data_IF_407719905466
#
_entry.id   IF_407719905466
#
_cell.length_a   1.000
_cell.length_b   1.000
_cell.length_c   1.000
_cell.angle_alpha   90.00
_cell.angle_beta   90.00
_cell.angle_gamma   90.00
#
_symmetry.space_group_name_H-M   'P 1'
#
loop_
_entity.id
_entity.type
_entity.pdbx_description
1 polymer ?
#
# COMPACT_ATOMS: atom_id res chain seq x y z
N UNK A 1 -29.48 -45.94 -25.92
CA UNK A 1 -30.01 -44.39 -26.42
C UNK A 1 -30.41 -43.61 -25.12
N UNK A 2 -30.07 -42.52 -25.32
CA UNK A 2 -30.57 -41.65 -24.11
C UNK A 2 -29.26 -41.00 -23.29
N UNK A 3 -28.48 -40.23 -22.72
CA UNK A 3 -28.51 -38.95 -23.13
C UNK A 3 -28.64 -37.84 -21.67
N UNK A 4 -27.10 -37.11 -21.71
CA UNK A 4 -27.19 -35.94 -20.84
C UNK A 4 -26.90 -36.34 -19.84
N UNK A 5 -26.31 -35.55 -18.61
CA UNK A 5 -25.19 -34.37 -18.66
C UNK A 5 -24.39 -33.94 -17.92
N UNK A 6 -23.13 -33.97 -18.00
CA UNK A 6 -21.96 -33.33 -16.60
C UNK A 6 -22.06 -31.99 -16.29
N UNK A 7 -22.57 -32.13 -15.34
CA UNK A 7 -23.10 -30.77 -14.20
C UNK A 7 -21.98 -30.34 -13.84
N UNK A 8 -21.00 -29.56 -14.77
CA UNK A 8 -19.84 -29.08 -13.99
C UNK A 8 -20.42 -27.82 -13.22
N UNK A 9 -20.15 -27.96 -12.12
CA UNK A 9 -19.93 -27.29 -10.67
C UNK A 9 -19.23 -25.81 -11.30
N UNK A 10 -19.56 -24.73 -11.76
CA UNK A 10 -19.38 -23.51 -11.94
C UNK A 10 -18.57 -22.82 -11.02
N UNK A 11 -17.11 -23.18 -11.01
CA UNK A 11 -16.47 -22.30 -9.81
C UNK A 11 -16.58 -20.64 -10.18
N UNK A 12 -17.67 -20.48 -9.01
CA UNK A 12 -17.83 -19.06 -9.28
C UNK A 12 -16.67 -18.09 -8.75
N UNK A 13 -15.20 -18.23 -9.36
CA UNK A 13 -14.00 -17.37 -9.30
C UNK A 13 -15.03 -15.96 -9.48
N UNK A 14 -14.69 -15.33 -8.59
CA UNK A 14 -14.86 -13.92 -8.50
C UNK A 14 -14.25 -13.32 -8.53
N UNK A 15 -13.40 -13.42 -9.74
CA UNK A 15 -12.43 -12.14 -10.43
C UNK A 15 -13.23 -10.86 -10.74
N UNK A 16 -13.10 -10.46 -9.33
CA UNK A 16 -13.58 -8.22 -9.87
C UNK A 16 -13.04 -8.15 -11.31
N UNK A 17 -14.48 -7.77 -11.55
CA UNK A 17 -13.80 -7.74 -13.39
C UNK A 17 -13.35 -6.00 -13.26
N UNK A 18 -12.15 -6.08 -13.27
CA UNK A 18 -10.87 -5.08 -13.15
C UNK A 18 -11.04 -4.05 -14.45
N UNK A 19 -12.00 -3.26 -14.94
CA UNK A 19 -12.34 -2.32 -16.01
C UNK A 19 -13.14 -3.13 -17.02
N UNK A 20 -14.64 -2.92 -17.18
CA UNK A 20 -15.09 -2.69 -17.81
C UNK A 20 -15.11 -1.20 -18.51
N UNK A 21 -14.41 -0.76 -19.49
CA UNK A 21 -13.95 0.50 -20.16
C UNK A 21 -15.34 1.28 -19.75
N UNK A 22 -15.25 1.75 -19.15
CA UNK A 22 -17.08 2.41 -18.86
C UNK A 22 -16.39 4.16 -19.36
N UNK A 23 -17.14 4.35 -20.28
CA UNK A 23 -17.16 4.89 -21.12
C UNK A 23 -17.82 6.40 -20.25
N UNK A 24 -18.25 6.46 -19.60
CA UNK A 24 -19.19 7.67 -18.11
C UNK A 24 -18.29 7.35 -17.51
N UNK A 25 -17.09 7.10 -17.25
CA UNK A 25 -15.93 7.83 -16.01
C UNK A 25 -15.49 8.98 -16.64
N UNK A 26 -15.94 10.22 -15.79
CA UNK A 26 -15.46 11.48 -16.36
C UNK A 26 -13.85 11.56 -16.25
N UNK A 27 -12.92 10.73 -15.76
CA UNK A 27 -11.65 10.89 -15.99
C UNK A 27 -11.55 9.21 -16.58
N UNK A 28 -12.07 9.00 -17.53
CA UNK A 28 -11.74 7.79 -18.67
C UNK A 28 -10.45 8.19 -19.41
N UNK A 29 -10.23 9.72 -19.62
CA UNK A 29 -9.03 9.80 -20.58
C UNK A 29 -7.84 9.77 -19.54
N UNK A 30 -7.89 9.87 -18.67
CA UNK A 30 -6.42 9.73 -17.33
C UNK A 30 -6.20 8.44 -17.89
N UNK A 31 -7.68 7.44 -17.49
CA UNK A 31 -7.04 5.61 -17.59
C UNK A 31 -6.83 5.44 -18.41
N UNK A 32 -7.36 5.74 -19.96
CA UNK A 32 -6.46 5.76 -21.15
C UNK A 32 -5.35 5.59 -21.39
N UNK A 33 -4.47 6.60 -20.70
CA UNK A 33 -3.06 6.84 -20.30
C UNK A 33 -2.72 5.59 -19.23
N UNK A 34 -2.81 5.54 -18.50
CA UNK A 34 -2.19 4.62 -17.17
C UNK A 34 -1.28 3.73 -18.01
N UNK A 35 -0.58 2.91 -17.47
CA UNK A 35 0.47 2.53 -17.20
C UNK A 35 -0.44 0.68 -16.94
N UNK A 36 -0.46 -0.19 -18.48
CA UNK A 36 -1.21 -1.54 -18.11
C UNK A 36 -0.11 -2.33 -17.26
N UNK A 37 -1.14 -2.82 -16.25
CA UNK A 37 -0.34 -3.17 -14.96
C UNK A 37 -0.48 -4.81 -15.76
N UNK A 38 1.12 -5.32 -15.57
CA UNK A 38 1.24 -6.59 -16.91
C UNK A 38 1.31 -7.87 -16.02
N UNK A 39 1.27 -8.18 -14.71
CA UNK A 39 1.82 -8.76 -13.63
C UNK A 39 0.22 -8.86 -12.60
N UNK A 40 0.07 -10.02 -12.67
CA UNK A 40 -1.16 -10.24 -11.84
C UNK A 40 -1.34 -11.64 -11.25
N UNK A 41 0.10 -12.41 -11.36
CA UNK A 41 0.34 -12.78 -10.71
C UNK A 41 0.16 -13.39 -9.02
N UNK A 42 -0.35 -13.96 -8.60
CA UNK A 42 -0.51 -14.18 -7.43
C UNK A 42 0.15 -15.22 -6.36
N UNK A 43 1.83 -15.10 -6.19
CA UNK A 43 2.37 -16.52 -5.58
C UNK A 43 1.68 -16.88 -4.09
N UNK A 44 1.49 -18.36 -4.11
CA UNK A 44 1.35 -18.78 -2.67
C UNK A 44 2.90 -19.32 -2.24
N UNK A 45 2.68 -19.72 -0.47
CA UNK A 45 3.47 -20.37 -0.35
C UNK A 45 3.37 -21.85 -0.34
N UNK A 46 5.14 -22.14 -0.98
CA UNK A 46 5.26 -23.45 -1.42
C UNK A 46 5.23 -23.49 -2.77
N UNK A 47 4.55 -22.50 -3.76
CA UNK A 47 5.14 -22.25 -4.94
C UNK A 47 5.90 -22.73 -5.69
N UNK A 48 6.51 -23.39 -7.06
CA UNK A 48 7.71 -23.37 -7.41
C UNK A 48 7.88 -21.44 -7.97
N UNK A 49 9.23 -21.12 -7.83
CA UNK A 49 9.96 -19.87 -8.38
C UNK A 49 10.08 -20.31 -10.30
N UNK A 50 8.93 -19.66 -11.17
CA UNK A 50 9.21 -19.82 -12.30
C UNK A 50 10.54 -19.68 -12.87
N UNK A 51 11.23 -19.91 -13.61
CA UNK A 51 12.82 -20.00 -13.74
C UNK A 51 13.15 -18.37 -14.31
N UNK A 52 12.16 -17.42 -15.42
CA UNK A 52 11.95 -16.45 -15.39
C UNK A 52 11.68 -15.45 -14.59
N UNK A 53 11.09 -15.42 -13.43
CA UNK A 53 11.17 -14.39 -12.73
C UNK A 53 12.44 -14.19 -11.99
N UNK A 54 12.59 -12.97 -11.96
CA UNK A 54 13.78 -12.23 -11.02
C UNK A 54 13.10 -11.30 -10.28
N UNK A 55 13.68 -12.29 -9.05
CA UNK A 55 12.92 -11.53 -7.92
C UNK A 55 14.00 -10.15 -6.83
N UNK A 56 13.17 -9.27 -6.77
CA UNK A 56 14.10 -8.13 -6.63
C UNK A 56 14.50 -8.35 -4.62
N UNK A 57 15.91 -7.82 -4.95
CA UNK A 57 16.99 -7.96 -3.40
C UNK A 57 15.88 -6.76 -2.24
N UNK A 58 15.40 -6.03 -2.62
CA UNK A 58 14.31 -5.33 -1.60
C UNK A 58 12.74 -5.27 -1.74
N UNK A 59 11.90 -5.74 -0.89
CA UNK A 59 10.97 -5.63 -1.32
C UNK A 59 9.91 -3.91 -1.56
N UNK A 60 9.41 -4.20 -1.97
CA UNK A 60 8.40 -2.59 -2.60
C UNK A 60 8.26 -2.02 -1.35
N UNK A 61 8.39 -0.52 -1.07
CA UNK A 61 8.45 -0.19 0.46
C UNK A 61 6.85 0.51 0.04
N UNK A 62 6.14 0.42 -1.06
CA UNK A 62 4.94 0.95 -1.18
C UNK A 62 4.20 0.09 -1.79
N UNK A 63 2.91 0.23 -1.20
CA UNK A 63 1.82 -0.52 -2.42
C UNK A 63 2.09 -0.38 -3.49
N UNK A 64 1.95 -0.68 -4.75
CA UNK A 64 1.51 -0.88 -6.33
C UNK A 64 0.08 0.39 -6.45
N UNK A 65 0.70 0.99 -7.47
CA UNK A 65 -0.77 2.05 -8.03
C UNK A 65 -1.27 1.45 -8.99
N UNK A 66 -2.11 1.17 -9.59
CA UNK A 66 -2.98 1.07 -10.57
C UNK A 66 -3.04 1.89 -11.56
N UNK A 67 -3.03 3.42 -11.59
CA UNK A 67 -3.01 4.54 -12.17
C UNK A 67 -1.70 4.95 -12.58
N UNK A 68 -0.74 4.63 -12.71
CA UNK A 68 0.69 5.44 -12.81
C UNK A 68 0.21 6.27 -14.20
N UNK A 69 0.50 7.11 -14.80
CA UNK A 69 0.35 7.71 -15.91
C UNK A 69 1.90 7.64 -17.03
N UNK A 70 1.45 7.12 -18.10
CA UNK A 70 2.72 6.76 -18.86
C UNK A 70 2.88 8.02 -19.80
N UNK A 71 1.67 8.69 -20.13
CA UNK A 71 1.65 9.97 -20.60
C UNK A 71 2.03 11.35 -19.65
N UNK A 72 2.67 12.73 -20.15
CA UNK A 72 3.23 13.33 -19.26
C UNK A 72 3.53 12.99 -17.95
N UNK A 73 4.51 11.90 -17.96
CA UNK A 73 5.18 11.73 -16.68
C UNK A 73 5.76 12.90 -15.34
N UNK A 74 6.17 13.99 -15.90
CA UNK A 74 5.80 15.33 -14.80
C UNK A 74 4.65 15.09 -13.72
N UNK A 75 3.55 14.54 -13.98
CA UNK A 75 2.72 14.29 -13.08
C UNK A 75 2.93 13.30 -11.92
N UNK A 76 3.43 12.47 -12.46
CA UNK A 76 3.86 11.45 -11.22
C UNK A 76 4.93 12.10 -9.91
N UNK A 77 5.32 13.34 -10.34
CA UNK A 77 6.37 13.68 -9.48
C UNK A 77 5.14 14.72 -8.40
N UNK A 78 4.28 15.05 -8.35
CA UNK A 78 3.53 16.03 -7.67
C UNK A 78 1.96 15.54 -7.56
N UNK A 79 1.42 16.56 -7.28
CA UNK A 79 -0.15 16.28 -7.51
C UNK A 79 -1.06 17.44 -8.13
N UNK A 80 -1.21 16.47 -9.15
CA UNK A 80 -1.79 17.24 -10.53
C UNK A 80 -3.27 17.28 -10.91
N UNK A 81 -3.73 16.55 -9.71
CA UNK A 81 -5.25 16.11 -9.73
C UNK A 81 -6.08 15.43 -10.84
N UNK A 82 -5.27 14.55 -11.78
CA UNK A 82 -5.27 14.24 -12.80
C UNK A 82 -5.18 14.91 -14.20
N UNK A 83 -4.87 16.25 -13.43
CA UNK A 83 -4.55 16.98 -15.33
C UNK A 83 -3.17 16.86 -16.04
N UNK A 84 -3.90 15.87 -17.51
CA UNK A 84 -2.43 16.61 -18.18
C UNK A 84 -2.28 17.49 -19.46
N UNK A 85 -1.23 17.47 -20.03
CA UNK A 85 -1.21 18.14 -21.15
C UNK A 85 -1.80 17.94 -22.06
N UNK A 86 -2.67 19.07 -22.78
CA UNK A 86 -3.00 19.12 -23.99
C UNK A 86 -2.97 19.64 -25.02
N UNK A 87 -3.00 19.04 -26.46
CA UNK A 87 -2.37 19.71 -28.06
C UNK A 87 -3.68 19.98 -28.48
N UNK A 88 -3.43 21.74 -29.00
CA UNK A 88 -4.19 21.86 -30.15
C UNK A 88 -3.58 22.36 -31.27
N UNK A 89 -4.38 23.23 -32.00
CA UNK A 89 -4.00 23.79 -33.38
C UNK A 89 -4.19 25.56 -32.68
N UNK A 90 -3.40 26.51 -33.36
CA UNK A 90 -3.87 27.57 -33.39
C UNK A 90 -4.21 27.47 -34.97
N UNK A 91 -4.98 28.86 -35.49
CA UNK A 91 -5.43 29.10 -37.04
C UNK A 91 -4.90 30.33 -36.88
N UNK A 92 -4.39 30.77 -38.07
CA UNK A 92 -4.28 32.46 -38.64
C UNK A 92 -5.62 32.58 -39.52
N UNK A 93 -5.75 33.98 -39.50
CA UNK A 93 -6.77 34.31 -40.19
C UNK A 93 -6.80 33.89 -41.79
N UNK A 94 -5.71 34.15 -42.23
CA UNK A 94 -5.36 32.96 -43.51
C UNK A 94 -5.52 31.63 -43.57
N UNK A 95 -6.21 31.13 -42.36
CA UNK A 95 -6.44 29.28 -41.67
C UNK A 95 -4.89 28.40 -41.94
N UNK A 96 -4.08 29.23 -41.37
CA UNK A 96 -2.46 28.32 -41.52
C UNK A 96 -2.65 27.66 -40.02
N UNK A 97 -2.44 26.67 -39.73
CA UNK A 97 -2.71 25.40 -38.83
C UNK A 97 -1.19 24.85 -38.17
N UNK A 98 -1.15 26.00 -36.81
CA UNK A 98 0.02 25.99 -35.98
C UNK A 98 -0.10 24.40 -34.97
N UNK A 99 0.79 23.87 -34.66
CA UNK A 99 0.50 22.83 -33.28
C UNK A 99 1.31 23.93 -32.27
N UNK A 100 0.57 23.57 -30.88
CA UNK A 100 0.72 24.32 -29.78
C UNK A 100 0.10 23.55 -28.49
N UNK A 101 1.07 23.48 -27.25
CA UNK A 101 0.80 22.93 -26.37
C UNK A 101 0.15 23.77 -24.92
N UNK A 102 -0.91 23.04 -24.58
CA UNK A 102 -1.60 23.94 -23.33
C UNK A 102 -0.93 22.80 -22.00
N UNK A 103 -0.61 23.22 -21.48
CA UNK A 103 0.16 23.06 -19.79
C UNK A 103 -1.21 23.62 -18.66
N UNK A 104 -1.38 22.61 -17.60
CA UNK A 104 -2.22 23.07 -16.32
C UNK A 104 -1.27 23.80 -15.50
N UNK A 105 -2.12 24.63 -15.16
CA UNK A 105 -0.71 25.45 -14.04
C UNK A 105 -0.43 24.80 -12.65
N UNK A 106 0.86 25.10 -12.88
CA UNK A 106 1.45 24.00 -11.56
C UNK A 106 2.51 24.87 -10.73
N UNK A 107 2.37 25.08 -10.04
CA UNK A 107 3.57 26.00 -8.52
C UNK A 107 4.34 25.12 -7.49
N UNK A 108 5.49 25.33 -7.38
CA UNK A 108 5.85 24.57 -6.09
C UNK A 108 5.13 25.01 -4.58
N UNK A 109 4.49 23.66 -3.89
CA UNK A 109 3.70 24.45 -2.84
C UNK A 109 4.48 23.49 -1.92
N UNK A 110 4.75 24.50 -0.79
CA UNK A 110 4.64 23.61 0.47
C UNK A 110 3.62 23.21 1.69
N UNK A 111 3.15 22.31 1.98
CA UNK A 111 1.76 21.80 2.54
C UNK A 111 2.07 21.27 4.01
N UNK A 112 1.14 21.43 4.72
CA UNK A 112 1.43 21.18 5.94
C UNK A 112 0.54 19.66 6.09
N UNK A 113 1.10 18.68 7.08
CA UNK A 113 0.68 17.53 7.11
C UNK A 113 -0.01 17.60 8.39
N UNK A 114 -1.28 16.99 9.28
CA UNK A 114 -1.28 17.15 10.51
C UNK A 114 -0.83 16.05 11.41
N UNK A 115 -0.63 15.15 9.97
CA UNK A 115 -0.83 13.45 10.59
C UNK A 115 0.84 13.03 10.93
N UNK A 116 1.69 13.97 9.85
CA UNK A 116 2.92 13.11 9.60
C UNK A 116 3.75 14.64 10.41
N UNK A 117 3.00 15.50 11.34
CA UNK A 117 3.86 16.57 11.70
C UNK A 117 4.69 17.53 10.69
N UNK A 118 5.00 17.51 9.60
CA UNK A 118 6.13 17.89 8.33
C UNK A 118 5.59 18.50 7.01
N UNK A 119 5.90 19.62 6.82
CA UNK A 119 6.05 20.84 5.67
C UNK A 119 6.52 19.49 4.78
N UNK A 120 5.47 19.29 3.71
CA UNK A 120 5.34 18.62 2.28
C UNK A 120 5.38 19.56 1.30
N UNK A 121 7.02 19.47 0.63
CA UNK A 121 7.37 20.07 -0.72
C UNK A 121 6.64 19.54 -1.92
N UNK A 122 6.27 19.54 -2.58
CA UNK A 122 5.57 19.27 -3.75
C UNK A 122 4.77 20.31 -5.34
N UNK A 123 5.44 19.60 -6.22
CA UNK A 123 4.57 20.45 -7.42
C UNK A 123 2.91 20.23 -7.45
N UNK A 124 2.24 21.17 -7.28
CA UNK A 124 0.85 20.85 -7.11
C UNK A 124 -0.29 22.55 -8.12
N UNK A 125 -0.66 21.41 -8.62
CA UNK A 125 -1.57 22.63 -9.69
C UNK A 125 -2.68 23.06 -8.85
N UNK A 126 -2.87 24.58 -9.32
CA UNK A 126 -3.84 25.64 -8.72
C UNK A 126 -5.20 25.19 -8.54
N UNK A 127 -5.91 23.94 -9.13
CA UNK A 127 -6.96 23.26 -8.88
C UNK A 127 -6.90 22.15 -7.72
N UNK A 128 -5.82 21.41 -7.92
CA UNK A 128 -5.48 21.07 -6.46
C UNK A 128 -5.42 21.76 -5.63
N UNK A 129 -4.52 22.45 -5.20
CA UNK A 129 -4.24 23.48 -4.22
C UNK A 129 -6.18 24.04 -3.54
N UNK A 130 -6.88 24.86 -4.42
CA UNK A 130 -8.48 25.03 -4.00
C UNK A 130 -9.25 23.73 -3.50
N UNK A 131 -8.80 22.55 -4.17
CA UNK A 131 -9.52 21.20 -3.00
C UNK A 131 -8.73 20.96 -1.97
N UNK A 132 -7.68 21.22 -1.74
CA UNK A 132 -6.77 20.60 -0.54
C UNK A 132 -7.87 21.97 0.17
N UNK A 133 -7.32 23.12 0.46
CA UNK A 133 -8.30 24.26 1.29
C UNK A 133 -9.36 23.68 1.39
N UNK A 134 -10.09 23.54 0.43
CA UNK A 134 -11.96 23.06 0.36
C UNK A 134 -12.57 21.54 1.59
N UNK A 135 -11.01 20.69 1.67
CA UNK A 135 -11.48 19.92 2.25
C UNK A 135 -10.65 20.06 3.78
N UNK A 136 -9.85 21.17 3.90
CA UNK A 136 -9.11 21.43 5.30
C UNK A 136 -8.04 20.58 5.40
N UNK A 137 -7.44 20.87 4.63
CA UNK A 137 -5.71 19.95 4.25
C UNK A 137 -5.74 19.31 3.30
N UNK A 138 -4.00 18.80 3.46
CA UNK A 138 -3.52 17.42 2.50
C UNK A 138 -3.57 16.21 3.02
N UNK A 139 -3.61 15.91 4.44
CA UNK A 139 -4.36 14.73 4.93
C UNK A 139 -5.32 13.99 4.26
N UNK A 140 -6.87 15.71 4.51
CA UNK A 140 -7.82 14.73 3.64
C UNK A 140 -8.36 14.93 2.51
N UNK A 141 -7.24 15.23 1.82
CA UNK A 141 -7.03 15.64 0.34
C UNK A 141 -6.61 13.84 0.04
N UNK A 142 -5.38 13.54 0.54
CA UNK A 142 -5.23 12.22 0.35
C UNK A 142 -6.29 11.21 0.97
N UNK A 143 -6.54 10.63 2.09
CA UNK A 143 -7.07 9.84 2.68
C UNK A 143 -8.58 10.05 2.14
N UNK A 144 -9.09 11.06 1.25
CA UNK A 144 -10.41 10.78 0.63
C UNK A 144 -10.90 9.19 -0.16
N UNK A 145 -11.91 8.55 0.32
CA UNK A 145 -11.86 7.02 -0.27
C UNK A 145 -12.84 7.21 -1.61
N UNK A 146 -13.11 8.45 -2.68
CA UNK A 146 -13.61 8.19 -3.39
C UNK A 146 -12.81 7.97 -4.78
N UNK A 147 -13.44 7.04 -5.27
CA UNK A 147 -12.34 6.63 -6.32
C UNK A 147 -12.05 7.21 -7.38
N UNK A 148 -12.56 8.80 -7.69
CA UNK A 148 -12.11 9.54 -8.28
C UNK A 148 -10.85 9.97 -7.93
N UNK A 149 -10.46 10.13 -6.65
CA UNK A 149 -9.62 10.60 -6.12
C UNK A 149 -8.57 9.53 -6.45
N UNK A 150 -8.38 8.36 -6.01
CA UNK A 150 -7.30 7.44 -5.95
C UNK A 150 -6.91 7.50 -7.63
N UNK A 151 -7.84 7.63 -8.58
CA UNK A 151 -7.52 8.06 -9.98
C UNK A 151 -6.63 9.09 -10.00
N UNK A 152 -6.71 10.15 -9.73
CA UNK A 152 -6.17 11.70 -10.05
C UNK A 152 -4.98 11.48 -9.05
N UNK A 153 -4.67 11.04 -8.20
CA UNK A 153 -3.62 11.37 -6.97
C UNK A 153 -2.15 11.29 -7.58
N UNK A 154 -2.09 10.26 -8.60
CA UNK A 154 -0.90 9.98 -9.08
C UNK A 154 0.14 9.11 -8.43
N UNK A 155 1.07 8.81 -8.58
CA UNK A 155 1.92 8.22 -8.09
C UNK A 155 2.71 8.95 -6.65
N UNK A 156 2.77 9.61 -7.02
CA UNK A 156 4.09 10.40 -5.30
C UNK A 156 2.46 10.61 -4.10
N UNK A 157 1.33 11.22 -4.54
CA UNK A 157 0.12 11.42 -4.42
C UNK A 157 -0.26 9.88 -3.27
N UNK A 158 -0.24 8.85 -4.34
CA UNK A 158 -0.67 7.77 -3.79
C UNK A 158 0.59 6.73 -2.43
N UNK A 159 2.26 7.56 -2.59
CA UNK A 159 3.08 6.90 -1.55
C UNK A 159 2.22 7.86 -0.47
N UNK A 160 2.16 9.32 -0.96
CA UNK A 160 2.29 9.96 0.82
C UNK A 160 0.82 9.92 1.66
N UNK A 161 -0.37 9.44 0.52
CA UNK A 161 -1.75 8.29 1.02
C UNK A 161 -1.17 7.16 1.98
N UNK A 162 -0.32 6.51 1.65
CA UNK A 162 0.01 5.25 2.56
C UNK A 162 0.89 5.78 3.59
N UNK A 163 1.56 6.90 3.22
CA UNK A 163 2.80 7.12 3.97
C UNK A 163 1.18 7.40 5.75
N UNK A 164 0.53 8.62 5.17
CA UNK A 164 -0.86 9.39 5.86
C UNK A 164 -1.42 8.19 6.55
N UNK A 165 -1.96 7.69 6.01
CA UNK A 165 -2.81 6.07 6.52
C UNK A 165 -1.93 5.22 7.27
N UNK A 166 -0.60 4.92 7.35
CA UNK A 166 0.00 4.35 8.03
C UNK A 166 0.38 4.96 9.17
N UNK A 167 0.84 6.42 9.27
CA UNK A 167 0.75 6.96 10.61
C UNK A 167 -0.37 6.98 11.14
N UNK A 168 -1.36 7.31 10.53
CA UNK A 168 -2.81 7.03 11.57
C UNK A 168 -3.53 5.65 12.08
N UNK A 169 -2.95 4.89 11.42
CA UNK A 169 -2.53 3.61 12.25
C UNK A 169 -1.56 3.32 13.48
N UNK A 170 -0.60 3.68 12.71
CA UNK A 170 0.69 3.65 14.28
C UNK A 170 -0.20 4.82 15.73
N UNK A 171 -0.45 5.73 15.37
CA UNK A 171 -1.39 6.39 16.29
C UNK A 171 -2.31 5.83 17.16
N UNK A 172 -3.29 5.69 16.06
CA UNK A 172 -4.64 4.56 16.59
C UNK A 172 -3.99 3.60 17.36
N UNK A 173 -3.20 2.85 17.06
CA UNK A 173 -2.76 1.53 17.63
C UNK A 173 -1.60 2.21 19.08
N UNK A 174 -1.16 3.01 18.86
CA UNK A 174 -0.86 3.34 20.02
C UNK A 174 -1.49 3.65 21.09
N UNK A 175 -2.83 4.16 21.06
CA UNK A 175 -3.68 4.79 21.65
C UNK A 175 -4.96 3.61 22.59
N UNK A 176 -4.81 2.93 21.68
CA UNK A 176 -5.83 1.37 21.91
C UNK A 176 -5.51 0.21 23.11
N UNK A 177 -5.10 0.86 24.22
CA UNK A 177 -4.64 -0.18 25.40
C UNK A 177 -3.04 0.04 25.68
N UNK A 178 -2.34 0.90 26.46
CA UNK A 178 -1.17 0.29 26.62
C UNK A 178 -0.69 -1.13 27.72
N UNK A 179 -1.63 -1.70 28.38
CA UNK A 179 -1.07 -2.66 29.03
C UNK A 179 -1.62 -4.00 28.80
N UNK A 180 -2.43 -4.18 28.34
CA UNK A 180 -2.66 -5.67 27.57
C UNK A 180 -2.43 -5.57 26.18
N UNK A 181 -0.90 -6.50 25.37
CA UNK A 181 -1.27 -6.38 24.45
C UNK A 181 -2.00 -7.56 23.49
N UNK A 182 -2.26 -8.68 24.40
CA UNK A 182 -2.94 -9.79 23.21
C UNK A 182 -3.11 -10.78 24.16
N UNK A 183 -4.29 -11.13 23.83
CA UNK A 183 -4.71 -12.94 25.05
C UNK A 183 -4.33 -13.92 23.93
N UNK A 184 -3.92 -14.91 24.88
CA UNK A 184 -3.54 -15.89 24.62
C UNK A 184 -4.69 -17.17 24.40
N UNK A 185 -4.73 -18.15 23.77
CA UNK A 185 -5.37 -18.99 24.01
C UNK A 185 -6.36 -20.08 25.05
N UNK A 186 -5.39 -19.50 26.45
CA UNK A 186 -5.58 -20.64 27.12
C UNK A 186 -5.81 -18.97 28.31
N UNK A 187 -6.68 -17.80 27.87
CA UNK A 187 -7.11 -16.92 28.07
C UNK A 187 -5.85 -15.99 29.38
N UNK A 188 -4.60 -16.69 28.96
CA UNK A 188 -3.99 -15.13 30.16
C UNK A 188 -4.11 -14.02 28.77
N UNK A 189 -3.70 -13.05 30.57
CA UNK A 189 -3.04 -11.69 29.29
C UNK A 189 -1.93 -11.63 29.32
N UNK A 190 -1.26 -10.79 28.18
CA UNK A 190 0.10 -10.81 28.00
C UNK A 190 0.02 -9.54 28.13
N UNK A 191 1.23 -9.07 28.94
CA UNK A 191 1.16 -7.48 28.96
C UNK A 191 2.61 -6.89 28.40
N UNK A 192 3.16 -7.86 27.55
CA UNK A 192 4.21 -7.40 26.90
C UNK A 192 4.32 -7.80 24.94
N UNK A 193 5.01 -6.65 24.58
CA UNK A 193 4.71 -7.00 23.07
C UNK A 193 5.27 -8.22 22.54
N UNK A 194 5.17 -8.35 21.77
CA UNK A 194 5.60 -10.26 20.66
C UNK A 194 7.28 -9.40 20.36
N UNK A 195 7.69 -8.38 20.09
CA UNK A 195 8.68 -8.06 20.19
C UNK A 195 10.00 -8.33 21.65
N UNK A 196 9.08 -8.09 22.47
CA UNK A 196 10.07 -8.79 23.59
C UNK A 196 9.76 -10.25 24.16
N UNK A 197 8.86 -10.74 23.76
CA UNK A 197 8.89 -12.11 23.67
C UNK A 197 9.93 -13.10 23.04
N UNK A 198 9.54 -12.20 21.29
CA UNK A 198 10.64 -12.74 20.36
C UNK A 198 12.17 -12.87 20.87
N UNK A 199 12.50 -12.15 21.76
CA UNK A 199 14.18 -11.30 21.93
C UNK A 199 13.97 -12.60 23.51
N UNK A 200 13.14 -12.63 23.99
CA UNK A 200 13.39 -13.85 25.72
C UNK A 200 13.56 -15.27 24.91
N UNK A 201 12.60 -15.46 23.94
CA UNK A 201 12.85 -16.47 22.77
C UNK A 201 14.09 -17.18 22.07
N UNK A 202 14.66 -15.64 21.65
CA UNK A 202 15.91 -16.27 20.77
C UNK A 202 17.01 -16.23 21.88
N UNK A 203 17.21 -15.57 22.97
CA UNK A 203 18.34 -16.16 24.12
C UNK A 203 18.10 -17.55 24.59
N UNK A 204 16.95 -17.78 25.07
CA UNK A 204 16.88 -19.02 25.75
C UNK A 204 16.92 -20.21 24.24
N UNK A 205 16.74 -20.28 23.31
CA UNK A 205 16.96 -21.10 22.20
C UNK A 205 18.41 -20.80 22.23
N UNK A 206 19.13 -19.69 21.80
CA UNK A 206 20.62 -19.69 21.83
C UNK A 206 21.34 -20.29 22.96
N UNK A 207 20.74 -20.23 23.98
CA UNK A 207 21.08 -21.22 25.72
C UNK A 207 21.02 -22.53 25.26
N UNK A 208 20.08 -22.80 24.27
CA UNK A 208 20.06 -24.50 23.65
C UNK A 208 20.42 -25.31 22.90
N UNK A 209 20.78 -24.15 22.06
CA UNK A 209 21.33 -24.51 20.62
C UNK A 209 22.79 -24.45 20.85
N UNK A 210 23.47 -25.67 20.67
CA UNK A 210 25.16 -26.32 20.39
C UNK A 210 25.92 -25.08 19.58
N UNK A 211 24.89 -25.16 18.36
CA UNK A 211 26.09 -24.45 17.39
C UNK A 211 26.08 -22.88 17.21
N UNK A 212 25.40 -22.88 18.29
CA UNK A 212 25.03 -20.97 18.25
C UNK A 212 23.99 -20.33 17.46
N UNK A 213 22.98 -20.25 17.75
CA UNK A 213 21.73 -19.83 16.83
C UNK A 213 21.95 -18.51 16.28
N UNK A 214 22.10 -17.76 15.44
CA UNK A 214 22.18 -16.32 15.18
C UNK A 214 20.71 -15.69 14.92
N UNK A 215 20.32 -14.70 14.98
CA UNK A 215 19.75 -13.91 14.80
C UNK A 215 18.94 -13.69 13.36
N UNK A 216 19.57 -13.85 12.31
CA UNK A 216 19.15 -13.50 11.19
C UNK A 216 18.48 -15.13 11.08
N UNK A 217 19.00 -16.17 11.59
CA UNK A 217 18.48 -17.52 11.39
C UNK A 217 16.84 -18.02 11.93
N UNK A 218 17.24 -17.06 13.50
CA UNK A 218 15.81 -17.20 14.40
C UNK A 218 14.88 -16.32 13.47
N UNK A 219 15.28 -14.87 13.22
CA UNK A 219 14.07 -13.97 12.52
C UNK A 219 13.44 -15.07 11.26
N UNK A 220 14.50 -15.70 10.12
CA UNK A 220 13.82 -15.92 9.50
C UNK A 220 12.50 -17.31 9.90
N UNK A 221 12.80 -17.91 10.74
CA UNK A 221 11.70 -19.35 11.85
C UNK A 221 10.69 -18.25 12.48
N UNK A 222 10.76 -17.38 13.06
CA UNK A 222 10.23 -17.21 14.24
C UNK A 222 9.66 -15.31 14.22
N UNK A 223 10.52 -14.75 13.10
CA UNK A 223 9.46 -13.37 13.01
C UNK A 223 7.98 -13.10 12.58
N UNK A 224 7.70 -14.20 12.16
CA UNK A 224 5.82 -14.18 11.18
C UNK A 224 4.95 -15.20 12.19
N UNK A 225 5.42 -15.91 13.13
CA UNK A 225 4.48 -16.68 13.84
C UNK A 225 3.50 -15.61 14.76
N UNK A 226 2.05 -16.61 14.68
CA UNK A 226 1.10 -15.10 15.40
C UNK A 226 1.92 -15.93 16.84
N UNK A 227 0.99 -14.43 17.72
CA UNK A 227 1.29 -14.15 18.99
C UNK A 227 1.26 -15.05 20.03
N UNK A 228 0.25 -15.80 19.69
CA UNK A 228 -0.64 -17.13 21.06
C UNK A 228 0.90 -18.34 20.84
N UNK A 229 1.30 -18.41 19.30
CA UNK A 229 2.50 -19.74 19.39
C UNK A 229 3.71 -19.08 19.64
N UNK A 230 4.29 -18.37 19.91
CA UNK A 230 4.94 -17.23 20.75
C UNK A 230 5.23 -17.56 21.97
N UNK A 231 4.41 -17.56 22.66
CA UNK A 231 4.11 -18.12 24.17
C UNK A 231 4.46 -19.51 24.33
N UNK A 232 3.64 -20.28 23.44
CA UNK A 232 3.62 -21.92 23.67
C UNK A 232 5.10 -21.78 23.07
N UNK A 233 5.83 -21.42 22.18
CA UNK A 233 7.29 -21.74 22.18
C UNK A 233 8.00 -20.87 23.37
N UNK A 234 7.43 -20.26 23.80
CA UNK A 234 8.22 -20.11 25.09
C UNK A 234 7.98 -20.80 26.27
N UNK A 235 6.88 -21.10 26.41
CA UNK A 235 6.73 -22.61 27.66
C UNK A 235 7.80 -23.95 27.29
N UNK A 236 7.65 -23.84 25.84
CA UNK A 236 8.71 -25.26 25.70
C UNK A 236 9.87 -25.30 25.48
N UNK A 237 10.41 -23.87 25.21
CA UNK A 237 11.78 -23.63 25.71
C UNK A 237 12.16 -23.53 27.17
N UNK A 238 10.81 -23.36 28.18
CA UNK A 238 11.44 -23.51 29.17
C UNK A 238 11.14 -21.96 30.19
N UNK A 239 11.13 -20.96 29.53
CA UNK A 239 10.92 -19.32 29.72
C UNK A 239 10.17 -18.96 31.15
N UNK A 240 10.35 -18.69 31.80
CA UNK A 240 9.68 -17.36 33.22
C UNK A 240 8.76 -17.06 32.33
N UNK A 241 7.76 -17.24 32.43
CA UNK A 241 6.62 -16.53 32.24
C UNK A 241 5.57 -15.27 33.58
N UNK A 242 6.22 -15.26 34.45
CA UNK A 242 6.07 -14.47 35.55
C UNK A 242 5.78 -12.99 35.64
N UNK A 243 6.69 -12.36 34.65
CA UNK A 243 6.80 -11.15 34.70
C UNK A 243 6.32 -10.53 33.04
N UNK A 244 5.56 -11.96 32.41
CA UNK A 244 4.89 -11.68 30.87
C UNK A 244 3.69 -11.33 30.98
N UNK A 245 3.06 -12.56 32.10
CA UNK A 245 1.80 -12.81 31.90
C UNK A 245 0.93 -12.63 33.12
N UNK A 246 -0.24 -12.14 32.95
CA UNK A 246 -0.93 -11.98 34.04
C UNK A 246 -1.63 -12.68 34.92
#
# INVERSE_FOLDING_TARGET
>A
MIGTGMIGVRWMSSSAALMARNTNDKYYKILKQAKPVFDTTHFREGDVIPQQVKIPLQPAAYPDYHYETQFFKRQNRGLYGGRQRKRSKTCSEAGNKNLRVHLPNIHKATLWSSTLEQKIKTRVSTKVLKTVDREGGLDNYLTKDKPARVKTLGALGWKLRYDVMKAQELKSAQAANPEVKFIADDGSLVLKNKKYLLNVLFYQLRRQSYTGLTRSEFNKNYKHIPESDVLQKLREAGADLRNIVA
#
